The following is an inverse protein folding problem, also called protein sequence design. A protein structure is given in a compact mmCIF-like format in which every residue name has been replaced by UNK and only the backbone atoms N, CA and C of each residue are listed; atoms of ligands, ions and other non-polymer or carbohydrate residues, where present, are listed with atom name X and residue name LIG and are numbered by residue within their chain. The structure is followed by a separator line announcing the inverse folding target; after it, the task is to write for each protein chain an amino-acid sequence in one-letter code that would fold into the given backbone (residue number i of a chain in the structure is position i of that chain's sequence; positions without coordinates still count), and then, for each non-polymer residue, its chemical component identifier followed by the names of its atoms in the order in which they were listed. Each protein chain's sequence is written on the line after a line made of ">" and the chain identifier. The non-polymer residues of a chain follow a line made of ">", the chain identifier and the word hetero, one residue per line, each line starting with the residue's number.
data_IF_026262462223
#
_entry.id   IF_026262462223
#
_cell.length_a   1.000
_cell.length_b   1.000
_cell.length_c   1.000
_cell.angle_alpha   90.00
_cell.angle_beta   90.00
_cell.angle_gamma   90.00
#
_symmetry.space_group_name_H-M   'P 1'
#
loop_
_entity.id
_entity.type
_entity.pdbx_description
1 polymer ?
#
# COMPACT_ATOMS: atom_id res chain seq x y z
N UNK A 1 -48.13 -4.70 -20.89
CA UNK A 1 -47.40 -3.89 -20.39
C UNK A 1 -47.58 -2.87 -20.28
N UNK A 2 -48.18 -1.68 -19.61
CA UNK A 2 -48.64 -0.12 -19.62
C UNK A 2 -47.26 0.73 -20.00
N UNK A 3 -48.27 1.51 -20.78
CA UNK A 3 -47.30 2.79 -21.01
C UNK A 3 -46.80 3.61 -19.98
N UNK A 4 -45.29 3.82 -19.66
CA UNK A 4 -45.13 4.90 -18.45
C UNK A 4 -46.01 6.16 -18.76
N UNK A 5 -47.09 6.59 -18.32
CA UNK A 5 -47.55 7.81 -18.50
C UNK A 5 -45.89 9.23 -19.04
N UNK A 6 -46.22 10.04 -19.68
CA UNK A 6 -45.04 10.97 -19.70
C UNK A 6 -44.94 11.38 -18.22
N UNK A 7 -45.85 11.78 -17.73
CA UNK A 7 -45.73 12.10 -16.86
C UNK A 7 -45.01 11.23 -15.19
N UNK A 8 -45.42 9.92 -15.27
CA UNK A 8 -44.29 9.50 -14.48
C UNK A 8 -42.86 8.95 -15.10
N UNK A 9 -42.74 9.49 -16.14
CA UNK A 9 -40.97 9.69 -17.07
C UNK A 9 -41.07 11.02 -16.49
N UNK A 10 -41.43 12.26 -16.24
CA UNK A 10 -41.14 13.25 -15.87
C UNK A 10 -40.59 13.47 -14.29
N UNK A 11 -41.40 12.46 -13.89
CA UNK A 11 -40.94 12.70 -12.25
C UNK A 11 -39.89 11.60 -11.77
N UNK A 12 -39.90 10.70 -12.80
CA UNK A 12 -38.44 9.93 -12.76
C UNK A 12 -37.52 10.87 -12.98
N UNK A 13 -37.33 11.86 -14.00
CA UNK A 13 -36.27 12.77 -14.48
C UNK A 13 -36.15 13.64 -13.28
N UNK A 14 -37.19 14.25 -12.78
CA UNK A 14 -37.07 14.68 -11.42
C UNK A 14 -36.71 14.68 -10.47
N UNK A 15 -36.62 12.95 -10.03
CA UNK A 15 -35.89 12.27 -8.90
C UNK A 15 -34.54 12.15 -9.47
N UNK A 16 -34.28 11.75 -10.56
CA UNK A 16 -33.21 11.31 -11.02
C UNK A 16 -32.41 12.81 -11.13
N UNK A 17 -32.49 14.11 -11.16
CA UNK A 17 -32.21 15.42 -11.31
C UNK A 17 -31.49 15.90 -9.68
N UNK A 18 -32.74 15.68 -9.07
CA UNK A 18 -32.51 15.52 -7.30
C UNK A 18 -31.66 15.03 -6.66
N UNK A 19 -31.55 13.88 -7.13
CA UNK A 19 -30.56 12.06 -6.45
C UNK A 19 -28.75 12.76 -7.51
N UNK A 20 -28.97 13.05 -8.53
CA UNK A 20 -27.47 13.56 -8.71
C UNK A 20 -27.13 14.80 -7.92
N UNK A 21 -27.68 15.95 -7.54
CA UNK A 21 -27.70 17.16 -7.39
C UNK A 21 -26.93 16.90 -5.54
N UNK A 22 -27.66 16.40 -4.86
CA UNK A 22 -27.29 15.40 -4.27
C UNK A 22 -26.30 14.61 -3.51
N UNK A 23 -25.84 14.04 -4.38
CA UNK A 23 -24.24 12.94 -4.64
C UNK A 23 -23.47 14.15 -5.21
N UNK A 24 -23.82 15.28 -5.90
CA UNK A 24 -22.14 15.71 -6.53
C UNK A 24 -21.88 16.59 -5.11
N UNK A 25 -22.64 17.29 -4.52
CA UNK A 25 -22.98 17.93 -3.39
C UNK A 25 -21.83 17.34 -2.19
N UNK A 26 -21.96 16.04 -2.39
CA UNK A 26 -21.01 14.86 -1.12
C UNK A 26 -22.23 14.41 -0.47
N UNK A 27 -23.26 14.58 0.08
CA UNK A 27 -24.43 14.19 0.41
C UNK A 27 -24.74 12.52 0.33
N UNK A 28 -23.41 11.79 0.18
CA UNK A 28 -23.51 10.02 0.27
C UNK A 28 -23.93 9.41 1.01
N UNK A 29 -24.91 8.26 0.75
CA UNK A 29 -25.34 7.22 1.29
C UNK A 29 -24.26 6.65 2.10
N UNK A 30 -24.38 6.37 3.86
CA UNK A 30 -23.38 5.52 4.19
C UNK A 30 -22.44 4.29 3.31
N UNK A 31 -21.48 4.38 2.93
CA UNK A 31 -20.75 3.08 2.63
C UNK A 31 -21.32 3.11 0.97
N UNK A 32 -21.55 3.92 0.40
CA UNK A 32 -21.63 4.23 -1.16
C UNK A 32 -20.81 5.50 -1.98
N UNK A 33 -20.26 4.85 -2.96
CA UNK A 33 -19.60 5.79 -3.70
C UNK A 33 -20.60 7.00 -4.59
N UNK A 34 -19.62 8.12 -5.19
CA UNK A 34 -20.39 9.02 -5.83
C UNK A 34 -20.22 8.18 -7.68
N UNK A 35 -21.34 7.39 -7.88
CA UNK A 35 -21.10 6.05 -8.94
C UNK A 35 -22.87 6.41 -9.51
N UNK A 36 -23.27 5.79 -10.75
CA UNK A 36 -23.83 5.61 -11.58
C UNK A 36 -25.00 4.65 -10.67
N UNK A 37 -24.29 3.93 -9.95
CA UNK A 37 -24.97 2.86 -9.48
C UNK A 37 -25.98 3.43 -8.11
N UNK A 38 -25.29 4.12 -7.46
CA UNK A 38 -25.85 5.05 -6.49
C UNK A 38 -27.12 5.45 -6.94
N UNK A 39 -26.69 6.89 -7.96
CA UNK A 39 -27.67 7.75 -8.59
C UNK A 39 -28.99 6.83 -9.02
N UNK A 40 -28.99 5.53 -9.41
CA UNK A 40 -30.10 5.02 -10.11
C UNK A 40 -30.81 4.71 -8.63
N UNK A 41 -29.80 4.05 -7.46
CA UNK A 41 -30.82 3.40 -6.04
C UNK A 41 -31.21 4.64 -5.64
N UNK A 42 -30.84 5.76 -5.38
CA UNK A 42 -31.10 7.03 -4.41
C UNK A 42 -32.25 7.62 -5.49
N UNK A 43 -32.79 7.39 -6.58
CA UNK A 43 -33.63 7.98 -7.75
C UNK A 43 -34.38 7.04 -7.86
N UNK A 44 -34.76 5.79 -7.32
CA UNK A 44 -35.17 4.70 -7.80
C UNK A 44 -35.61 4.08 -8.85
N UNK A 45 -34.60 4.05 -9.78
CA UNK A 45 -34.52 3.84 -11.12
C UNK A 45 -33.52 2.00 -10.78
N UNK A 46 -34.06 1.67 -12.27
CA UNK A 46 -32.85 0.49 -12.46
C UNK A 46 -31.74 0.79 -13.20
N UNK A 47 -30.62 0.44 -12.65
CA UNK A 47 -29.24 0.97 -13.17
C UNK A 47 -29.30 0.90 -15.14
N UNK A 48 -29.98 -0.30 -15.09
CA UNK A 48 -30.32 -0.45 -17.08
C UNK A 48 -30.79 0.44 -17.78
N UNK A 49 -31.71 1.78 -17.13
CA UNK A 49 -32.32 3.04 -17.39
C UNK A 49 -31.38 3.75 -18.04
N UNK A 50 -30.11 3.93 -17.39
CA UNK A 50 -29.30 4.27 -18.04
C UNK A 50 -28.07 4.06 -19.41
N UNK A 51 -28.34 3.32 -19.49
CA UNK A 51 -27.14 2.41 -20.29
C UNK A 51 -28.17 1.89 -21.60
N UNK A 52 -27.70 2.36 -23.07
CA UNK A 52 -28.56 1.77 -24.15
C UNK A 52 -28.73 0.15 -24.23
N UNK A 53 -29.82 -0.08 -25.32
CA UNK A 53 -30.10 -1.47 -25.25
C UNK A 53 -30.53 -1.98 -26.77
N UNK A 54 -30.18 -3.35 -26.80
CA UNK A 54 -30.10 -3.83 -27.80
C UNK A 54 -32.23 -3.98 -28.66
N UNK A 55 -32.31 -3.61 -29.47
CA UNK A 55 -33.81 -4.14 -30.15
C UNK A 55 -33.38 -5.32 -30.49
N UNK A 56 -34.81 -5.83 -30.30
CA UNK A 56 -34.49 -7.67 -31.17
C UNK A 56 -34.07 -7.46 -32.75
N UNK A 57 -33.93 -6.53 -33.64
CA UNK A 57 -33.53 -6.20 -34.81
C UNK A 57 -31.91 -5.87 -34.70
N UNK A 58 -31.59 -6.04 -33.64
CA UNK A 58 -30.16 -5.79 -33.33
C UNK A 58 -29.61 -4.25 -33.58
N UNK A 59 -30.33 -3.31 -33.51
CA UNK A 59 -30.15 -1.65 -33.72
C UNK A 59 -30.29 -1.34 -32.35
N UNK A 60 -29.32 -0.14 -31.94
CA UNK A 60 -29.16 0.39 -30.11
C UNK A 60 -30.07 1.41 -30.63
N UNK A 61 -30.64 1.14 -29.02
CA UNK A 61 -31.71 2.00 -28.57
C UNK A 61 -31.64 2.30 -26.94
N UNK A 62 -31.55 4.00 -27.46
CA UNK A 62 -30.88 4.69 -25.99
C UNK A 62 -32.01 4.66 -24.80
N UNK A 63 -30.92 4.67 -23.83
CA UNK A 63 -31.54 4.30 -22.44
C UNK A 63 -32.47 5.55 -22.38
N UNK A 64 -33.65 5.10 -21.66
CA UNK A 64 -34.58 6.36 -21.26
C UNK A 64 -34.20 7.11 -20.37
N UNK A 65 -33.01 6.68 -19.74
CA UNK A 65 -32.53 8.18 -18.87
C UNK A 65 -30.57 8.41 -19.13
N UNK A 66 -30.51 7.59 -20.25
CA UNK A 66 -29.20 7.89 -20.32
C UNK A 66 -28.43 9.51 -20.96
N UNK A 67 -29.34 10.26 -21.54
CA UNK A 67 -28.96 11.69 -21.38
C UNK A 67 -28.40 12.19 -19.94
N UNK A 68 -29.28 11.99 -18.83
CA UNK A 68 -28.87 11.98 -17.37
C UNK A 68 -27.41 11.70 -16.66
N UNK A 69 -27.43 9.77 -17.31
CA UNK A 69 -25.46 9.63 -16.43
C UNK A 69 -24.91 10.40 -17.62
N UNK A 70 -24.89 10.28 -18.73
CA UNK A 70 -24.07 11.41 -19.63
C UNK A 70 -23.85 12.64 -18.55
N UNK A 71 -24.52 13.66 -18.21
CA UNK A 71 -24.80 14.90 -17.50
C UNK A 71 -24.31 14.61 -16.09
N UNK A 72 -24.75 13.89 -15.39
CA UNK A 72 -23.73 12.89 -13.93
C UNK A 72 -22.53 13.12 -14.41
N UNK A 73 -22.33 11.79 -15.11
CA UNK A 73 -20.26 11.76 -15.63
C UNK A 73 -19.67 13.00 -16.27
N UNK A 74 -20.33 14.17 -16.92
CA UNK A 74 -19.95 15.73 -16.99
C UNK A 74 -19.82 16.43 -15.88
N UNK A 75 -20.48 16.47 -14.92
CA UNK A 75 -20.75 17.47 -13.92
C UNK A 75 -19.99 16.70 -12.69
N UNK A 76 -19.66 15.50 -13.26
CA UNK A 76 -18.77 15.39 -11.78
C UNK A 76 -17.02 15.18 -12.54
N UNK A 77 -17.34 14.97 -13.96
CA UNK A 77 -15.81 15.68 -14.24
C UNK A 77 -15.10 16.40 -14.04
N UNK A 78 -15.74 17.50 -14.15
CA UNK A 78 -15.63 19.29 -14.28
C UNK A 78 -15.41 19.44 -12.43
N UNK A 79 -16.46 18.69 -11.72
CA UNK A 79 -15.93 18.72 -10.23
C UNK A 79 -14.27 18.26 -9.74
N UNK A 80 -13.97 17.01 -10.24
CA UNK A 80 -12.98 16.37 -10.46
C UNK A 80 -11.40 17.86 -10.90
N UNK A 81 -11.33 17.88 -12.12
CA UNK A 81 -10.99 18.91 -12.76
C UNK A 81 -10.72 20.09 -11.94
N UNK A 82 -11.89 20.68 -11.45
CA UNK A 82 -11.83 22.18 -10.49
C UNK A 82 -11.31 21.58 -8.95
N UNK A 83 -10.61 20.23 -8.82
CA UNK A 83 -9.86 19.56 -7.42
C UNK A 83 -10.94 19.45 -6.55
N UNK A 84 -12.43 19.38 -6.54
CA UNK A 84 -13.50 19.09 -5.30
C UNK A 84 -13.36 17.84 -5.44
N UNK A 85 -13.12 16.83 -4.29
CA UNK A 85 -13.15 15.84 -4.08
C UNK A 85 -15.05 14.90 -3.50
N UNK A 86 -15.34 15.01 -4.37
CA UNK A 86 -17.32 14.39 -4.14
C UNK A 86 -17.19 12.81 -3.01
N UNK A 87 -16.15 12.36 -3.41
CA UNK A 87 -16.26 11.31 -2.61
C UNK A 87 -15.47 10.89 -1.28
N UNK A 88 -15.41 11.20 -0.28
CA UNK A 88 -14.66 11.39 0.75
C UNK A 88 -13.43 9.96 0.93
N UNK A 89 -14.22 8.90 0.34
CA UNK A 89 -13.30 7.73 0.49
C UNK A 89 -12.00 7.94 -0.74
N UNK A 90 -12.32 8.19 -1.57
CA UNK A 90 -11.02 8.58 -2.63
C UNK A 90 -9.95 9.40 -2.08
N UNK A 91 -9.96 10.55 -0.93
CA UNK A 91 -9.35 10.98 -0.31
C UNK A 91 -8.65 10.41 0.27
N UNK A 92 -9.47 9.29 1.53
CA UNK A 92 -9.07 8.42 2.35
C UNK A 92 -8.30 7.08 1.70
N UNK A 93 -8.43 6.86 0.68
CA UNK A 93 -8.08 5.71 -0.07
C UNK A 93 -6.34 6.24 -0.38
N UNK A 94 -6.41 7.32 -1.21
CA UNK A 94 -4.89 8.10 -1.82
C UNK A 94 -4.24 8.41 0.18
N UNK A 95 -4.56 8.87 0.62
CA UNK A 95 -4.01 9.35 2.68
C UNK A 95 -3.38 7.92 2.66
N UNK A 96 -4.40 6.59 2.55
CA UNK A 96 -3.93 5.32 2.88
C UNK A 96 -2.86 4.49 2.03
N UNK A 97 -2.81 4.98 0.83
CA UNK A 97 -1.51 4.57 -0.21
C UNK A 97 -0.29 5.30 0.12
N UNK A 98 -0.83 6.28 0.26
CA UNK A 98 0.87 7.08 0.67
C UNK A 98 1.45 6.90 2.31
N UNK A 99 0.25 6.63 2.94
CA UNK A 99 0.86 5.86 4.10
C UNK A 99 1.30 4.73 4.35
N UNK A 100 0.83 3.36 3.32
CA UNK A 100 1.42 2.23 3.22
C UNK A 100 3.02 2.23 2.44
N UNK A 101 3.09 3.04 1.71
CA UNK A 101 4.17 3.55 0.51
C UNK A 101 5.45 3.62 1.33
N UNK A 102 5.10 4.89 2.32
CA UNK A 102 6.19 5.52 3.66
C UNK A 102 6.18 4.44 4.71
N UNK A 103 5.52 3.29 4.73
CA UNK A 103 5.77 2.39 5.89
C UNK A 103 6.46 1.08 5.10
N UNK A 104 6.59 1.22 3.77
CA UNK A 104 7.07 0.15 3.26
C UNK A 104 8.66 0.64 2.84
N UNK A 105 8.71 1.58 2.63
CA UNK A 105 9.80 2.66 2.72
C UNK A 105 11.09 2.61 3.62
N UNK A 106 10.11 2.46 4.80
CA UNK A 106 10.67 2.85 6.33
C UNK A 106 11.37 1.10 6.89
N UNK A 107 10.54 0.31 6.25
CA UNK A 107 10.43 -1.19 6.61
C UNK A 107 11.54 -1.52 6.07
N UNK A 108 11.85 -1.39 4.33
CA UNK A 108 13.14 -1.56 3.72
C UNK A 108 14.37 -0.95 4.43
N UNK A 109 14.44 -0.11 4.44
CA UNK A 109 15.88 0.74 5.26
C UNK A 109 15.71 0.03 6.27
N UNK A 110 15.01 -0.09 7.61
CA UNK A 110 15.06 -0.73 8.54
C UNK A 110 15.86 -2.53 8.43
N UNK A 111 14.94 -3.05 7.16
CA UNK A 111 15.99 -3.97 7.19
C UNK A 111 17.00 -4.43 6.14
N UNK A 112 17.21 -3.54 5.68
CA UNK A 112 18.73 -3.61 5.42
C UNK A 112 19.94 -3.12 6.45
N UNK A 113 19.48 -1.91 7.22
CA UNK A 113 20.64 -1.95 8.59
C UNK A 113 20.13 -2.76 9.20
N UNK A 114 19.20 -3.50 9.90
CA UNK A 114 19.35 -4.98 10.56
C UNK A 114 20.10 -5.99 9.62
N UNK A 115 20.14 -5.95 8.41
CA UNK A 115 21.16 -6.96 7.33
C UNK A 115 22.89 -6.41 7.88
N UNK A 116 22.95 -4.78 7.49
CA UNK A 116 24.50 -4.97 7.84
C UNK A 116 24.57 -4.97 9.42
N UNK A 117 24.19 -4.61 10.47
CA UNK A 117 24.37 -4.71 11.97
C UNK A 117 24.56 -6.34 12.20
N UNK A 118 24.19 -7.26 11.35
CA UNK A 118 23.96 -8.80 11.90
C UNK A 118 25.43 -9.09 11.08
N UNK A 119 25.57 -8.64 9.88
CA UNK A 119 26.99 -9.04 8.87
C UNK A 119 27.91 -8.78 9.88
N UNK A 120 27.74 -7.25 10.54
CA UNK A 120 29.25 -6.87 11.39
C UNK A 120 29.32 -7.35 12.25
N UNK A 121 28.47 -7.95 13.23
CA UNK A 121 28.59 -8.43 14.24
C UNK A 121 28.83 -9.91 14.12
N UNK A 122 28.51 -10.70 13.02
CA UNK A 122 28.83 -12.07 12.97
C UNK A 122 30.51 -11.68 12.91
N UNK A 123 31.35 -10.75 11.51
CA UNK A 123 32.31 -10.25 11.80
C UNK A 123 33.71 -9.99 12.66
N UNK A 124 32.92 -8.97 13.63
CA UNK A 124 33.20 -9.21 14.75
C UNK A 124 33.93 -10.39 15.83
N UNK A 125 32.62 -10.81 16.14
CA UNK A 125 32.23 -12.21 16.64
C UNK A 125 33.73 -13.37 15.72
N UNK A 126 34.20 -13.39 14.70
CA UNK A 126 34.96 -13.80 14.20
C UNK A 126 36.02 -13.73 14.43
N UNK A 127 36.11 -12.41 14.29
CA UNK A 127 37.57 -11.48 14.48
C UNK A 127 37.80 -12.20 16.08
N UNK A 128 37.44 -11.84 16.76
CA UNK A 128 37.70 -12.07 18.55
C UNK A 128 37.79 -13.60 18.42
N UNK A 129 36.97 -14.34 18.12
CA UNK A 129 37.75 -15.59 18.29
C UNK A 129 38.92 -15.96 17.60
N UNK A 130 39.29 -15.78 16.43
CA UNK A 130 40.59 -15.73 16.15
C UNK A 130 41.86 -14.86 16.73
N UNK A 131 41.08 -13.85 17.24
CA UNK A 131 42.16 -13.15 17.82
C UNK A 131 42.54 -13.69 19.65
N UNK A 132 41.32 -14.09 20.16
CA UNK A 132 41.42 -15.28 21.44
C UNK A 132 42.30 -16.59 21.15
N UNK A 133 41.74 -17.45 20.40
CA UNK A 133 42.86 -18.26 19.64
C UNK A 133 44.28 -18.09 19.38
N UNK A 134 44.68 -16.63 18.57
CA UNK A 134 46.28 -16.54 18.62
C UNK A 134 46.87 -16.26 19.72
N UNK A 135 45.91 -15.59 20.78
CA UNK A 135 46.92 -15.08 22.09
C UNK A 135 46.65 -16.36 22.59
N UNK A 136 46.27 -17.21 23.16
CA UNK A 136 46.39 -18.76 23.62
C UNK A 136 47.87 -19.76 22.85
N UNK A 137 47.52 -19.61 22.08
CA UNK A 137 48.65 -19.76 21.00
C UNK A 137 50.28 -19.40 21.28
N UNK A 138 50.12 -17.98 21.08
CA UNK A 138 51.53 -17.07 22.02
C UNK A 138 51.74 -17.61 23.17
N UNK A 139 50.73 -18.16 24.13
CA UNK A 139 50.78 -18.05 25.50
C UNK A 139 51.35 -19.09 25.98
N UNK A 140 50.76 -20.23 25.11
CA UNK A 140 51.32 -21.70 25.05
C UNK A 140 53.24 -21.78 24.45
N UNK A 141 53.44 -21.04 23.38
CA UNK A 141 54.80 -20.56 23.10
C UNK A 141 55.72 -20.50 23.96
N UNK A 142 55.21 -19.41 24.38
CA UNK A 142 56.01 -18.59 25.46
C UNK A 142 56.40 -19.21 26.68
N UNK A 143 55.32 -20.08 27.14
CA UNK A 143 55.40 -21.09 28.12
C UNK A 143 56.56 -22.14 28.11
N UNK A 144 56.10 -22.75 27.06
CA UNK A 144 57.03 -23.90 26.19
C UNK A 144 58.78 -22.96 26.28
N UNK A 145 58.76 -22.30 25.58
CA UNK A 145 59.94 -21.39 25.45
C UNK A 145 60.85 -20.86 26.87
N UNK A 146 59.94 -20.37 27.86
CA UNK A 146 60.27 -20.18 29.31
C UNK A 146 60.39 -21.79 30.01
N UNK A 147 60.73 -22.76 29.43
CA UNK A 147 60.54 -23.87 30.44
C UNK A 147 62.04 -24.22 29.90
N UNK A 148 62.19 -24.42 28.48
CA UNK A 148 63.69 -24.62 27.90
C UNK A 148 64.63 -23.48 28.17
N UNK A 149 64.58 -22.44 28.96
CA UNK A 149 65.84 -21.56 29.15
C UNK A 149 66.16 -22.01 30.79
N UNK A 150 65.25 -22.30 31.23
CA UNK A 150 64.71 -22.43 33.06
C UNK A 150 65.46 -23.83 33.04
N UNK A 151 65.54 -25.04 31.83
CA UNK A 151 66.70 -26.33 32.26
C UNK A 151 67.98 -25.60 31.26
N UNK A 152 68.10 -25.44 30.76
CA UNK A 152 69.19 -24.76 30.47
C UNK A 152 70.30 -23.75 31.17
N UNK A 153 69.51 -22.83 31.82
CA UNK A 153 70.23 -22.15 32.96
C UNK A 153 71.03 -23.12 34.18
N UNK A 154 69.77 -24.18 34.55
CA UNK A 154 70.25 -25.52 35.44
C UNK A 154 71.49 -26.18 35.19
N UNK A 155 71.25 -26.47 33.92
CA UNK A 155 72.39 -27.57 33.08
C UNK A 155 74.03 -26.19 33.11
N UNK A 156 73.82 -25.01 33.22
CA UNK A 156 75.00 -24.53 33.04
C UNK A 156 75.59 -23.81 34.54
N UNK A 157 74.87 -24.44 35.55
CA UNK A 157 75.19 -24.41 37.28
C UNK A 157 75.92 -25.29 37.26
N UNK A 158 75.99 -26.44 36.70
CA UNK A 158 76.60 -27.52 37.40
C UNK A 158 77.92 -27.95 36.13
N UNK A 159 79.15 -26.93 36.19
CA UNK A 159 79.56 -27.43 35.94
C UNK A 159 81.38 -27.51 36.98
N UNK A 160 82.03 -28.58 37.95
CA UNK A 160 82.84 -28.48 38.54
C UNK A 160 84.20 -28.36 37.52
N UNK A 161 85.18 -27.65 38.52
CA UNK A 161 86.52 -27.25 38.19
C UNK A 161 86.85 -28.24 39.14
#
# INVERSE_FOLDING_TARGET
>A
MGRITEETRKQKEEAIRAAMDRLLRGELPPGRQCDLSTLAAEAGVTRTAFYPKNNRDGTIRPGPYQHLAEEFERRLKLLHEAGTVVDPRLAQIQRLKDKTAKLETRLEEQSAELAELKEFKQLALSRIAAQHLEIERLRTERAASSKVAVLTSSARRNRPV
#
